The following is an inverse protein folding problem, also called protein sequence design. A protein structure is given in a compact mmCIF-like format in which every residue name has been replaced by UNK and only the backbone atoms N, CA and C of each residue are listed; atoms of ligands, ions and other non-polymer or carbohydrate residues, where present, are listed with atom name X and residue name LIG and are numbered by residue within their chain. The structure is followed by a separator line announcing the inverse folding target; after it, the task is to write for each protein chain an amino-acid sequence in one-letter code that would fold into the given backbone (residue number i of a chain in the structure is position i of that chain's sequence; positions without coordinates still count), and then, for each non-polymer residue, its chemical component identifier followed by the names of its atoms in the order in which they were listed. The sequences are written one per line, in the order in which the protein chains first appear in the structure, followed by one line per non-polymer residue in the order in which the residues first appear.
data_IF_288967019375
#
_entry.id   IF_288967019375
#
_cell.length_a   1.000
_cell.length_b   1.000
_cell.length_c   1.000
_cell.angle_alpha   90.00
_cell.angle_beta   90.00
_cell.angle_gamma   90.00
#
_symmetry.space_group_name_H-M   'P 1'
#
loop_
_entity.id
_entity.type
_entity.pdbx_description
1 polymer ?
#
# COMPACT_ATOMS: atom_id res chain seq x y z
N UNK A 1 4.09 -4.18 9.43
CA UNK A 1 4.36 -2.82 9.58
C UNK A 1 4.38 -1.72 10.67
N UNK A 2 3.40 -1.51 11.48
CA UNK A 2 3.48 -0.29 12.62
C UNK A 2 4.79 -1.03 13.58
N UNK A 3 5.18 -2.43 13.75
CA UNK A 3 6.01 -2.80 14.92
C UNK A 3 7.19 -2.40 14.01
N UNK A 4 7.69 -2.58 12.68
CA UNK A 4 8.86 -2.27 11.91
C UNK A 4 8.77 -0.94 12.02
N UNK A 5 8.25 -0.05 11.94
CA UNK A 5 8.04 1.52 12.29
C UNK A 5 8.62 1.69 13.46
N UNK A 6 8.08 1.74 14.41
CA UNK A 6 8.77 1.44 16.00
C UNK A 6 9.75 1.11 16.29
N UNK A 7 10.23 -0.14 15.75
CA UNK A 7 11.97 -0.61 15.97
C UNK A 7 12.34 0.39 15.03
N UNK A 8 12.55 0.66 13.75
CA UNK A 8 13.17 1.86 12.91
C UNK A 8 13.45 2.71 13.42
N UNK A 9 12.83 3.95 14.19
CA UNK A 9 13.29 4.75 15.03
C UNK A 9 13.32 4.83 16.28
N UNK A 10 13.50 3.63 17.11
CA UNK A 10 14.00 2.96 18.17
C UNK A 10 15.34 3.23 18.38
N UNK A 11 16.40 2.41 16.45
CA UNK A 11 17.50 2.79 16.55
C UNK A 11 17.84 4.06 16.48
N UNK A 12 19.03 4.76 17.87
CA UNK A 12 19.11 6.23 17.25
C UNK A 12 19.98 6.98 15.96
N UNK A 13 20.87 5.89 15.07
CA UNK A 13 21.01 6.33 14.22
C UNK A 13 19.91 6.48 12.62
N UNK A 14 18.97 5.69 13.14
CA UNK A 14 17.47 5.97 11.69
C UNK A 14 16.72 6.92 12.09
N UNK A 15 16.87 7.00 13.54
CA UNK A 15 16.17 8.04 14.15
C UNK A 15 16.71 9.68 13.40
N UNK A 16 17.48 9.75 13.97
CA UNK A 16 18.78 10.90 13.27
C UNK A 16 18.61 11.50 11.89
N UNK A 17 18.64 10.03 11.06
CA UNK A 17 19.03 10.36 9.54
C UNK A 17 17.82 10.65 9.01
N UNK A 18 16.64 10.25 9.51
CA UNK A 18 15.19 10.74 9.30
C UNK A 18 14.98 12.27 9.28
N UNK A 19 15.61 12.47 10.84
CA UNK A 19 15.37 14.14 10.82
C UNK A 19 16.43 14.94 10.18
N UNK A 20 17.73 14.44 10.17
CA UNK A 20 18.52 15.65 9.24
C UNK A 20 17.84 15.32 7.68
N UNK A 21 17.44 14.39 7.07
CA UNK A 21 16.15 14.25 5.63
C UNK A 21 15.80 15.06 5.68
N UNK A 22 14.71 15.22 6.96
CA UNK A 22 13.42 15.95 6.72
C UNK A 22 14.21 17.47 7.35
N UNK A 23 14.77 17.75 7.81
CA UNK A 23 15.94 19.34 8.41
C UNK A 23 16.17 19.21 6.72
N UNK A 24 17.27 19.13 5.97
CA UNK A 24 17.28 19.69 4.28
C UNK A 24 16.33 20.01 3.57
N UNK A 25 14.94 18.75 3.99
CA UNK A 25 14.06 19.54 3.15
C UNK A 25 12.81 20.70 3.13
N UNK A 26 12.97 20.76 4.40
CA UNK A 26 12.52 21.80 5.18
C UNK A 26 13.02 23.44 4.63
N UNK A 27 14.34 23.26 4.79
CA UNK A 27 14.75 24.63 4.16
C UNK A 27 14.13 24.44 2.75
N UNK A 28 13.85 24.17 1.58
CA UNK A 28 13.83 24.37 0.38
C UNK A 28 12.28 24.47 0.08
N UNK A 29 11.38 25.16 0.54
CA UNK A 29 9.95 25.48 0.42
C UNK A 29 9.03 24.39 -0.51
N UNK A 30 8.11 24.37 -0.90
CA UNK A 30 7.48 23.30 -1.43
C UNK A 30 7.37 22.50 -2.18
N UNK A 31 8.44 22.34 -2.75
CA UNK A 31 9.24 20.78 -3.52
C UNK A 31 9.83 19.91 -2.64
N UNK A 32 9.70 20.37 -1.27
CA UNK A 32 10.09 19.40 -0.04
C UNK A 32 8.85 18.48 0.19
N UNK A 33 7.39 19.16 0.38
CA UNK A 33 6.13 18.68 0.62
C UNK A 33 6.20 17.88 -0.73
N UNK A 34 6.23 17.96 -1.87
CA UNK A 34 5.86 17.16 -3.08
C UNK A 34 7.26 15.92 -2.94
N UNK A 35 7.87 16.07 -2.34
CA UNK A 35 8.94 14.80 -2.65
C UNK A 35 8.64 14.04 -1.54
N UNK A 36 8.20 14.38 -0.19
CA UNK A 36 7.70 13.40 0.74
C UNK A 36 6.89 13.03 0.82
N UNK A 37 5.69 13.65 -0.09
CA UNK A 37 4.21 12.79 -0.59
C UNK A 37 4.81 11.79 -1.31
N UNK A 38 5.50 11.73 -2.63
CA UNK A 38 6.16 10.85 -3.20
C UNK A 38 6.52 9.94 -2.29
N UNK A 39 7.34 9.87 -1.69
CA UNK A 39 8.49 8.71 -0.73
C UNK A 39 7.12 7.79 -0.31
N UNK A 40 6.17 9.19 0.26
CA UNK A 40 5.02 8.11 1.16
C UNK A 40 4.32 7.40 0.65
N UNK A 41 3.90 7.83 -0.45
CA UNK A 41 2.83 7.14 -1.62
C UNK A 41 3.91 5.88 -2.36
N UNK A 42 4.96 6.07 -2.31
CA UNK A 42 5.92 4.95 -2.60
C UNK A 42 5.72 3.74 -1.66
N UNK A 43 6.16 4.16 -0.27
CA UNK A 43 5.90 3.22 0.92
C UNK A 43 4.69 2.65 0.94
N UNK A 44 3.39 3.41 0.71
CA UNK A 44 2.43 3.12 0.94
C UNK A 44 1.57 1.99 -0.20
N UNK A 45 2.12 1.79 -0.80
CA UNK A 45 1.70 0.88 -2.01
C UNK A 45 3.08 -0.11 -2.01
N UNK A 46 4.04 -0.31 -1.58
CA UNK A 46 4.90 -0.88 -1.37
C UNK A 46 4.12 -2.02 -0.23
N UNK A 47 4.27 -1.32 0.87
CA UNK A 47 3.82 -1.70 2.01
C UNK A 47 2.13 -2.63 1.61
N UNK A 48 1.70 -1.78 1.02
CA UNK A 48 -0.01 -2.68 1.32
C UNK A 48 0.22 -4.00 0.03
N UNK A 49 1.13 -3.81 -0.98
CA UNK A 49 1.42 -4.64 -2.27
C UNK A 49 2.17 -6.11 -1.33
N UNK A 50 2.77 -5.99 -0.27
CA UNK A 50 3.26 -7.06 0.40
C UNK A 50 2.39 -7.67 1.02
N UNK A 51 1.09 -6.90 1.43
CA UNK A 51 -0.25 -8.02 2.56
C UNK A 51 -0.57 -8.95 1.59
N UNK A 52 -0.40 -9.95 1.56
CA UNK A 52 -0.69 -11.53 0.99
C UNK A 52 -2.30 -11.68 1.07
N UNK A 53 -2.90 -11.29 1.91
CA UNK A 53 -5.07 -11.52 2.04
C UNK A 53 -5.09 -11.17 1.32
N UNK A 54 -4.96 -10.48 0.06
CA UNK A 54 -5.50 -10.22 -0.80
C UNK A 54 -5.12 -10.70 -2.28
N UNK A 55 -3.90 -11.24 -2.27
CA UNK A 55 -3.72 -12.08 -3.64
C UNK A 55 -3.36 -13.70 -3.15
N UNK A 56 -3.62 -14.26 -2.65
CA UNK A 56 -4.16 -15.17 -1.79
C UNK A 56 -5.55 -15.77 -1.54
N UNK A 57 -6.16 -15.08 -1.73
CA UNK A 57 -7.56 -14.99 -0.99
C UNK A 57 -8.36 -16.30 -1.90
N UNK A 58 -8.34 -16.47 -2.77
CA UNK A 58 -8.91 -17.94 -3.44
C UNK A 58 -7.88 -19.12 -3.24
N UNK A 59 -6.97 -18.71 -3.49
CA UNK A 59 -5.64 -19.98 -3.61
C UNK A 59 -5.35 -20.45 -2.24
N UNK A 60 -5.71 -19.77 -0.72
CA UNK A 60 -6.44 -20.27 0.75
C UNK A 60 -7.21 -21.19 0.65
N UNK A 61 -8.09 -21.02 -0.44
CA UNK A 61 -9.45 -22.51 -0.37
C UNK A 61 -9.02 -23.44 -1.38
N UNK A 62 -7.65 -23.53 -1.97
CA UNK A 62 -6.91 -24.60 -2.13
C UNK A 62 -7.80 -25.83 -3.06
N UNK A 63 -8.08 -27.19 -2.56
CA UNK A 63 -8.80 -27.72 -3.94
C UNK A 63 -10.48 -27.77 -3.09
N UNK A 64 -10.95 -26.95 -2.29
CA UNK A 64 -12.09 -26.66 -1.78
C UNK A 64 -12.65 -25.74 -2.53
N UNK A 65 -11.97 -25.45 -3.71
CA UNK A 65 -12.51 -23.48 -4.34
C UNK A 65 -13.92 -24.53 -5.09
N UNK A 66 -14.09 -25.37 -5.92
CA UNK A 66 -15.45 -26.20 -5.98
C UNK A 66 -16.36 -26.20 -5.30
N UNK A 67 -16.51 -25.96 -3.89
CA UNK A 67 -17.50 -25.49 -2.70
C UNK A 67 -18.40 -24.59 -2.92
N UNK A 68 -17.32 -23.37 -3.26
CA UNK A 68 -17.59 -22.01 -3.57
C UNK A 68 -18.74 -22.19 -4.82
N UNK A 69 -19.07 -22.75 -5.69
CA UNK A 69 -20.45 -22.98 -6.71
C UNK A 69 -21.14 -23.99 -6.08
N UNK A 70 -20.78 -24.47 -4.84
CA UNK A 70 -22.45 -24.77 -4.01
C UNK A 70 -22.87 -23.96 -3.54
N UNK A 71 -22.46 -22.87 -2.61
CA UNK A 71 -22.98 -21.79 -1.90
C UNK A 71 -24.12 -20.95 -2.32
N UNK A 72 -25.43 -21.25 -1.93
CA UNK A 72 -26.58 -20.49 -2.45
C UNK A 72 -26.13 -18.86 -2.42
N UNK A 73 -25.17 -18.41 -2.45
CA UNK A 73 -24.93 -17.05 -2.93
C UNK A 73 -24.63 -16.32 -4.13
N UNK A 74 -24.70 -15.32 -4.58
CA UNK A 74 -23.86 -14.81 -6.19
C UNK A 74 -22.40 -14.22 -5.59
N UNK A 75 -21.66 -15.30 -6.61
CA UNK A 75 -20.07 -15.23 -6.81
C UNK A 75 -19.57 -13.83 -6.51
N UNK A 76 -20.13 -12.50 -7.13
CA UNK A 76 -20.10 -10.93 -6.80
C UNK A 76 -20.10 -11.00 -5.49
N UNK A 77 -20.90 -11.45 -4.67
CA UNK A 77 -21.04 -11.04 -3.28
C UNK A 77 -20.32 -12.14 -2.72
N UNK A 78 -19.41 -13.01 -2.86
CA UNK A 78 -18.12 -13.71 -2.39
C UNK A 78 -17.11 -13.43 -2.44
N UNK A 79 -16.54 -12.38 -3.30
CA UNK A 79 -15.43 -12.07 -4.09
C UNK A 79 -15.58 -10.55 -3.38
N UNK A 80 -16.95 -9.93 -3.04
CA UNK A 80 -16.61 -8.57 -2.37
C UNK A 80 -16.55 -8.56 -0.75
N UNK A 81 -17.01 -10.01 -0.22
CA UNK A 81 -16.74 -10.19 1.05
C UNK A 81 -14.98 -10.36 1.21
N UNK A 82 -14.29 -10.89 0.41
CA UNK A 82 -12.99 -11.09 0.42
C UNK A 82 -12.13 -9.81 0.20
N UNK A 83 -12.62 -8.54 -0.47
CA UNK A 83 -12.30 -7.41 -0.76
C UNK A 83 -12.09 -6.78 0.24
N UNK A 84 -13.57 -6.78 1.21
CA UNK A 84 -13.82 -5.94 2.22
C UNK A 84 -12.99 -6.54 3.58
N UNK A 85 -13.14 -8.03 3.57
CA UNK A 85 -11.71 -8.56 5.01
C UNK A 85 -10.26 -8.04 4.74
N UNK A 86 -9.64 -8.16 2.97
CA UNK A 86 -8.24 -7.75 3.07
C UNK A 86 -8.67 -6.22 2.85
N UNK A 87 -9.76 -5.42 2.87
CA UNK A 87 -9.28 -4.02 2.85
C UNK A 87 -9.43 -3.42 4.24
N UNK A 88 -9.65 -4.34 4.96
CA UNK A 88 -10.25 -3.84 6.85
C UNK A 88 -8.78 -4.18 7.20
N UNK A 89 -7.91 -5.27 6.97
CA UNK A 89 -6.95 -5.47 7.34
C UNK A 89 -5.48 -4.64 7.34
N UNK A 90 -5.85 -4.65 5.81
CA UNK A 90 -4.82 -3.90 4.85
C UNK A 90 -4.84 -2.13 6.05
N UNK A 91 -6.22 -1.55 5.95
CA UNK A 91 -6.35 -0.39 6.04
C UNK A 91 -6.24 -0.24 7.84
N UNK A 92 -6.52 -0.89 8.78
CA UNK A 92 -6.41 -0.73 9.74
C UNK A 92 -4.88 -0.45 9.95
N UNK A 93 -4.00 -1.34 9.35
CA UNK A 93 -2.42 -1.35 9.47
C UNK A 93 -1.98 -0.15 9.53
N UNK A 94 -2.47 0.46 7.63
CA UNK A 94 -1.86 1.75 6.94
C UNK A 94 -2.61 2.49 7.81
N UNK A 95 -3.45 2.78 8.66
CA UNK A 95 -4.09 3.64 9.76
C UNK A 95 -3.14 3.89 11.08
N UNK A 96 -2.76 2.75 11.72
CA UNK A 96 -2.28 3.06 12.42
C UNK A 96 -0.27 2.62 11.99
N UNK A 97 -0.04 2.42 11.01
CA UNK A 97 1.02 2.66 10.30
C UNK A 97 1.77 4.48 10.68
N UNK A 98 0.51 5.09 9.58
CA UNK A 98 0.63 6.39 9.05
C UNK A 98 0.61 7.11 10.26
N UNK A 99 0.04 6.85 11.68
CA UNK A 99 -0.51 7.99 12.73
C UNK A 99 1.00 7.60 13.51
N UNK A 100 1.52 6.73 13.78
CA UNK A 100 2.87 6.56 14.34
C UNK A 100 3.72 7.18 13.24
N UNK A 101 4.05 7.14 11.96
CA UNK A 101 5.40 7.69 11.08
C UNK A 101 5.01 9.07 11.51
N UNK A 102 3.76 9.76 11.52
CA UNK A 102 3.22 11.16 11.64
C UNK A 102 3.63 11.85 13.24
N UNK A 103 3.49 10.55 13.86
CA UNK A 103 3.84 11.40 15.53
C UNK A 103 5.63 11.02 15.61
N UNK A 104 6.26 10.42 14.85
CA UNK A 104 7.73 10.14 14.92
C UNK A 104 8.61 11.45 14.14
N UNK A 105 7.47 11.92 13.27
CA UNK A 105 8.50 13.09 12.01
C UNK A 105 7.41 14.05 12.59
N UNK A 106 7.05 14.40 13.96
CA UNK A 106 5.91 15.73 13.99
C UNK A 106 5.33 16.66 12.98
N UNK A 107 4.57 15.42 12.23
CA UNK A 107 4.05 15.94 10.78
C UNK A 107 2.47 16.81 11.01
N UNK A 108 2.35 17.85 10.27
CA UNK A 108 0.70 18.64 10.75
C UNK A 108 -0.03 17.69 11.04
N UNK A 109 -1.29 17.98 11.61
CA UNK A 109 -2.38 17.18 11.50
C UNK A 109 -3.21 17.20 9.96
N UNK A 110 -3.17 18.20 9.29
CA UNK A 110 -3.87 18.41 8.17
C UNK A 110 -2.70 17.18 7.29
N UNK A 111 -1.23 17.57 7.16
CA UNK A 111 -0.51 16.62 6.43
C UNK A 111 -0.83 14.87 6.69
N UNK A 112 -0.62 14.29 8.07
CA UNK A 112 -1.49 13.36 8.44
C UNK A 112 -2.91 12.90 7.37
N UNK A 113 -3.98 13.72 7.89
CA UNK A 113 -4.99 13.28 6.93
C UNK A 113 -5.12 13.36 5.84
N UNK A 114 -4.28 13.99 4.99
CA UNK A 114 -3.47 13.79 3.49
C UNK A 114 -2.58 12.59 3.54
N UNK A 115 -1.77 11.62 4.34
CA UNK A 115 -1.35 10.73 4.04
C UNK A 115 -2.24 9.25 4.58
N UNK A 116 -2.88 9.45 5.27
CA UNK A 116 -4.42 8.30 5.17
C UNK A 116 -5.16 7.96 4.47
N UNK A 117 -5.58 9.41 3.45
CA UNK A 117 -6.58 9.39 2.46
C UNK A 117 -5.42 8.51 1.76
N UNK A 118 -4.34 8.96 0.87
CA UNK A 118 -3.69 8.49 0.45
C UNK A 118 -3.56 6.54 0.56
N UNK A 119 -3.10 6.26 1.64
CA UNK A 119 -2.48 4.74 1.88
C UNK A 119 -3.87 4.26 1.80
N UNK A 120 -4.87 4.79 2.16
CA UNK A 120 -6.32 4.34 2.24
C UNK A 120 -6.54 3.93 0.35
N UNK A 121 -6.62 5.07 -0.14
CA UNK A 121 -6.82 4.58 -1.61
C UNK A 121 -5.66 3.56 -2.37
N UNK A 122 -4.00 3.51 -2.10
CA UNK A 122 -3.53 2.48 -2.34
C UNK A 122 -3.85 1.23 -1.39
N UNK A 123 -4.53 1.06 -0.46
CA UNK A 123 -4.98 -0.16 0.22
C UNK A 123 -6.20 -0.91 -1.60
N UNK A 124 -7.19 0.34 -1.47
CA UNK A 124 -7.69 -0.13 -2.19
C UNK A 124 -7.65 -0.57 -3.53
N UNK A 125 -6.56 0.06 -4.31
CA UNK A 125 -6.04 -0.17 -5.32
C UNK A 125 -5.05 -1.58 -5.36
N UNK A 126 -4.50 -1.63 -4.09
CA UNK A 126 -3.34 -3.79 -4.04
C UNK A 126 -4.44 -4.28 -3.72
N UNK A 127 -5.39 -4.07 -2.70
CA UNK A 127 -6.73 -4.81 -2.68
C UNK A 127 -7.42 -5.92 -3.55
N UNK A 128 -8.07 -4.72 -4.72
CA UNK A 128 -8.78 -5.31 -5.99
C UNK A 128 -7.72 -5.69 -6.99
N UNK A 129 -6.93 -5.30 -6.94
CA UNK A 129 -5.76 -6.04 -8.16
C UNK A 129 -5.12 -7.42 -7.55
N UNK A 130 -4.72 -7.24 -6.37
CA UNK A 130 -4.18 -8.76 -5.59
C UNK A 130 -5.45 -9.97 -5.65
N UNK A 131 -6.91 -9.19 -5.53
CA UNK A 131 -7.81 -10.44 -5.82
C UNK A 131 -8.11 -10.87 -7.38
N UNK A 132 -8.20 -9.55 -7.60
CA UNK A 132 -8.55 -10.22 -9.86
C UNK A 132 -7.19 -10.88 -9.86
N UNK A 133 -6.03 -10.98 -9.29
CA UNK A 133 -4.93 -11.96 -10.29
C UNK A 133 -5.16 -12.87 -9.46
N UNK A 134 -5.41 -13.25 -8.00
CA UNK A 134 -5.66 -14.51 -7.22
C UNK A 134 -6.66 -15.03 -7.69
N UNK A 135 -7.62 -14.20 -8.03
CA UNK A 135 -9.20 -15.10 -9.07
C UNK A 135 -9.00 -15.60 -10.27
N UNK A 136 -7.76 -15.18 -10.99
CA UNK A 136 -7.71 -15.34 -12.79
C UNK A 136 -7.01 -16.77 -12.46
N UNK A 137 -5.53 -16.75 -11.50
CA UNK A 137 -4.75 -17.29 -11.44
C UNK A 137 -4.27 -18.50 -10.15
N UNK A 138 -5.54 -18.72 -9.43
CA UNK A 138 -5.53 -19.39 -7.89
C UNK A 138 -4.30 -20.51 -8.00
N UNK A 139 -3.31 -20.30 -7.19
CA UNK A 139 -2.30 -21.41 -6.96
C UNK A 139 -3.05 -22.94 -5.85
N UNK A 140 -4.11 -24.09 -6.62
CA UNK A 140 -4.69 -24.54 -6.41
C UNK A 140 -4.03 -26.09 -5.27
N UNK A 141 -2.75 -26.43 -5.76
CA UNK A 141 -1.58 -27.73 -5.71
C UNK A 141 -0.82 -27.07 -4.72
N UNK A 142 -1.48 -27.56 -3.36
CA UNK A 142 -0.76 -27.18 -2.32
C UNK A 142 -1.26 -28.54 -1.05
N UNK A 143 -0.01 -29.01 -0.10
CA UNK A 143 -0.61 -29.96 0.84
C UNK A 143 -0.37 -29.06 2.48
N UNK A 144 -0.17 -27.88 2.45
CA UNK A 144 0.32 -27.26 3.37
C UNK A 144 0.02 -25.86 3.56
N UNK A 145 -0.96 -25.13 4.23
CA UNK A 145 -0.83 -23.83 4.70
C UNK A 145 0.29 -23.34 3.95
N UNK A 146 1.55 -23.09 4.50
CA UNK A 146 2.47 -22.69 3.72
C UNK A 146 2.67 -23.01 2.54
N UNK A 147 2.31 -23.60 2.06
CA UNK A 147 2.25 -23.99 0.23
C UNK A 147 1.49 -23.23 -0.79
N UNK A 148 0.57 -22.18 -0.17
CA UNK A 148 -0.76 -21.62 -0.35
C UNK A 148 0.26 -20.26 -0.31
N UNK A 149 0.94 -20.18 0.78
CA UNK A 149 1.56 -18.35 0.66
C UNK A 149 3.17 -18.50 -0.35
N UNK A 150 4.10 -20.38 -0.31
CA UNK A 150 5.13 -20.17 -0.93
C UNK A 150 5.43 -20.48 -2.17
N UNK A 151 6.01 -19.78 -2.78
CA UNK A 151 6.23 -19.98 -4.25
C UNK A 151 4.66 -19.16 -5.16
N UNK A 152 3.56 -18.68 -4.29
CA UNK A 152 2.82 -17.61 -5.26
C UNK A 152 2.99 -16.85 -5.81
N UNK A 153 3.05 -17.07 -7.28
CA UNK A 153 3.54 -15.63 -8.18
C UNK A 153 2.54 -14.22 -8.01
N UNK A 154 1.70 -14.80 -7.65
CA UNK A 154 0.49 -13.53 -7.30
C UNK A 154 0.64 -12.71 -6.58
N UNK A 155 1.64 -12.97 -5.35
CA UNK A 155 1.81 -11.88 -4.78
C UNK A 155 2.88 -11.03 -5.25
N UNK A 156 3.99 -11.89 -5.38
CA UNK A 156 4.74 -11.09 -6.71
C UNK A 156 4.21 -9.85 -7.63
N UNK A 157 3.26 -10.71 -8.21
CA UNK A 157 2.62 -9.51 -9.68
C UNK A 157 2.18 -8.64 -8.80
N UNK A 158 1.15 -8.70 -8.07
CA UNK A 158 0.74 -7.62 -7.05
C UNK A 158 1.62 -6.87 -6.72
N UNK A 159 2.87 -6.85 -6.41
CA UNK A 159 4.00 -5.84 -6.05
C UNK A 159 4.33 -5.16 -7.11
N UNK A 160 4.60 -5.99 -8.54
CA UNK A 160 5.24 -5.67 -9.44
C UNK A 160 3.84 -4.39 -9.97
N UNK A 161 2.53 -4.87 -9.96
CA UNK A 161 1.87 -3.82 -10.55
C UNK A 161 1.74 -2.91 -9.57
N UNK A 162 1.67 -2.59 -8.28
CA UNK A 162 1.68 -1.60 -7.47
C UNK A 162 2.75 -0.65 -7.83
N UNK A 163 3.93 -1.22 -7.68
CA UNK A 163 5.05 -0.32 -7.97
C UNK A 163 5.12 0.36 -9.50
N UNK A 164 4.54 -0.19 -10.42
CA UNK A 164 4.17 0.19 -11.77
C UNK A 164 3.11 1.37 -11.53
N UNK A 165 2.55 1.21 -10.98
CA UNK A 165 0.61 2.31 -10.14
C UNK A 165 1.41 3.22 -9.61
N UNK A 166 2.85 3.20 -8.78
CA UNK A 166 3.16 4.14 -7.92
C UNK A 166 3.82 4.99 -8.26
N UNK A 167 4.67 4.85 -9.43
CA UNK A 167 5.76 5.62 -10.33
C UNK A 167 4.77 6.07 -11.65
N UNK A 168 3.37 5.48 -11.89
CA UNK A 168 2.54 6.28 -12.68
C UNK A 168 1.89 7.44 -11.91
N UNK A 169 1.96 6.93 -10.63
CA UNK A 169 0.84 8.47 -9.60
C UNK A 169 2.08 9.74 -9.54
N UNK A 170 3.51 9.12 -9.01
CA UNK A 170 4.33 9.69 -8.78
C UNK A 170 4.90 10.50 -9.93
N UNK A 171 4.42 9.81 -11.39
CA UNK A 171 5.32 11.08 -12.45
C UNK A 171 3.82 12.08 -12.68
N UNK A 172 2.90 11.52 -12.83
CA UNK A 172 1.49 12.39 -12.76
C UNK A 172 1.62 13.41 -11.91
N UNK A 173 2.11 13.12 -10.63
CA UNK A 173 1.87 14.15 -9.93
C UNK A 173 3.16 15.03 -9.71
N UNK A 174 4.03 15.08 -10.07
CA UNK A 174 5.21 15.87 -10.72
C UNK A 174 4.75 16.56 -11.70
N UNK A 175 4.02 15.98 -13.24
CA UNK A 175 4.16 16.68 -14.15
C UNK A 175 2.73 18.20 -13.69
N UNK A 176 2.39 17.66 -12.64
CA UNK A 176 0.96 18.52 -12.31
C UNK A 176 1.50 19.42 -12.24
N UNK A 177 2.60 19.00 -10.68
CA UNK A 177 2.92 20.27 -9.92
C UNK A 177 4.44 21.28 -11.12
N UNK A 178 4.62 20.42 -11.93
CA UNK A 178 5.56 21.53 -12.83
C UNK A 178 4.39 22.25 -13.78
N UNK A 179 2.80 21.97 -14.26
CA UNK A 179 2.61 22.65 -15.11
C UNK A 179 1.45 23.91 -14.32
N UNK A 180 1.23 23.51 -12.99
CA UNK A 180 0.63 24.59 -12.30
C UNK A 180 1.13 25.45 -11.64
N UNK A 181 3.19 25.66 -11.30
CA UNK A 181 3.54 26.14 -10.81
C UNK A 181 4.38 27.14 -11.49
N UNK A 182 4.85 26.85 -12.73
CA UNK A 182 6.15 27.27 -13.95
C UNK A 182 5.46 28.61 -14.60
N UNK A 183 4.26 28.83 -14.77
CA UNK A 183 3.57 29.82 -14.65
C UNK A 183 3.35 31.01 -14.07
N UNK A 184 3.24 30.65 -12.91
CA UNK A 184 3.15 31.54 -11.38
C UNK A 184 4.47 32.31 -11.28
N UNK A 185 5.92 31.48 -11.77
CA UNK A 185 7.09 32.15 -11.51
C UNK A 185 7.33 33.51 -12.71
N UNK A 186 6.82 33.14 -14.15
CA UNK A 186 6.96 33.95 -15.16
C UNK A 186 6.59 35.35 -15.00
N UNK A 187 5.71 35.62 -14.37
CA UNK A 187 4.28 37.13 -13.80
C UNK A 187 5.49 37.68 -12.54
#
# INVERSE_FOLDING_TARGET
WPILIIALFNIPATADSIREFRATFEKGYFLSDVIVLIVVTIIAFFATAMNSIASTSFTREGSHISFIKHIPMAYRTQVRVKVWISMLFSGITIIISTVILSIYMDCSFVDSVYYIVIGVLCVGICTYTGVLLDSTHPKIDWEDEYGALRGNLNAFFNMAIAIVIAIVFCAAGYLLFRFTWIPSIAV
#
